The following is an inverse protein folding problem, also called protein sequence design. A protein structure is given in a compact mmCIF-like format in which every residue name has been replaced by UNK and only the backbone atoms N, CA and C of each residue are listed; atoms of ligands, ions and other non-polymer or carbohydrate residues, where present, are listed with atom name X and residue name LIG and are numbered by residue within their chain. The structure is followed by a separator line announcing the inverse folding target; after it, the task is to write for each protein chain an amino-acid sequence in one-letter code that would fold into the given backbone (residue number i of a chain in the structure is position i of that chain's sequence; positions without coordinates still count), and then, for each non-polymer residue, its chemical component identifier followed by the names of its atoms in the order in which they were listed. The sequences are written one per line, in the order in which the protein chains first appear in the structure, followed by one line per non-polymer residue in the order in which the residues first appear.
data_IF_228028697041
#
_entry.id   IF_228028697041
#
_cell.length_a   1.000
_cell.length_b   1.000
_cell.length_c   1.000
_cell.angle_alpha   90.00
_cell.angle_beta   90.00
_cell.angle_gamma   90.00
#
_symmetry.space_group_name_H-M   'P 1'
#
loop_
_entity.id
_entity.type
_entity.pdbx_description
1 polymer ?
#
# COMPACT_ATOMS: atom_id res chain seq x y z
N UNK A 1 3.69 21.18 -9.97
CA UNK A 1 3.28 19.84 -11.56
C UNK A 1 1.80 19.63 -10.99
N UNK A 2 0.88 17.90 -11.46
CA UNK A 2 0.06 18.06 -10.56
C UNK A 2 0.54 16.93 -9.50
N UNK A 3 -0.72 16.74 -8.91
CA UNK A 3 -0.55 16.29 -7.10
C UNK A 3 -0.32 14.27 -7.98
N UNK A 4 -0.96 13.73 -9.22
CA UNK A 4 -0.46 12.72 -9.76
C UNK A 4 0.41 12.59 -9.72
N UNK A 5 1.56 12.90 -10.40
CA UNK A 5 2.78 13.17 -10.74
C UNK A 5 3.89 13.43 -9.51
N UNK A 6 3.67 14.17 -8.79
CA UNK A 6 4.61 14.28 -7.99
C UNK A 6 4.73 13.44 -7.03
N UNK A 7 3.41 12.82 -6.66
CA UNK A 7 3.42 11.27 -6.04
C UNK A 7 4.22 10.00 -6.54
N UNK A 8 3.69 10.12 -7.93
CA UNK A 8 4.38 8.98 -8.99
C UNK A 8 6.23 9.06 -8.99
N UNK A 9 6.99 10.00 -9.08
CA UNK A 9 7.77 10.52 -8.82
C UNK A 9 8.36 9.95 -7.97
N UNK A 10 8.04 10.76 -6.88
CA UNK A 10 8.69 10.21 -5.41
C UNK A 10 8.52 8.82 -5.00
N UNK A 11 7.43 8.16 -5.46
CA UNK A 11 7.35 6.74 -4.69
C UNK A 11 7.27 5.38 -5.99
N UNK A 12 7.42 5.93 -7.45
CA UNK A 12 8.20 4.96 -8.33
C UNK A 12 8.98 3.65 -7.68
N UNK A 13 9.90 4.46 -7.08
CA UNK A 13 11.25 3.30 -7.23
C UNK A 13 10.69 2.20 -6.24
N UNK A 14 9.64 2.53 -5.17
CA UNK A 14 9.10 1.27 -3.99
C UNK A 14 8.05 0.74 -5.00
N UNK A 15 7.25 1.42 -5.94
CA UNK A 15 6.59 0.37 -6.43
C UNK A 15 7.03 -0.67 -7.81
N UNK A 16 8.36 -0.23 -8.51
CA UNK A 16 9.00 -1.29 -9.27
C UNK A 16 9.76 -2.09 -8.74
N UNK A 17 10.30 -1.72 -7.35
CA UNK A 17 10.74 -3.00 -6.37
C UNK A 17 9.73 -3.67 -6.01
N UNK A 18 8.19 -3.64 -5.83
CA UNK A 18 6.85 -4.44 -5.59
C UNK A 18 6.93 -5.32 -6.83
N UNK A 19 6.78 -4.38 -8.10
CA UNK A 19 6.81 -5.60 -9.37
C UNK A 19 7.70 -5.85 -9.82
N UNK A 20 9.31 -6.08 -9.47
CA UNK A 20 10.10 -7.03 -9.67
C UNK A 20 10.22 -8.25 -8.66
N UNK A 21 9.84 -7.73 -7.30
CA UNK A 21 9.54 -8.72 -6.35
C UNK A 21 8.50 -9.57 -6.01
N UNK A 22 6.79 -9.02 -6.48
CA UNK A 22 5.81 -9.52 -6.40
C UNK A 22 5.33 -9.51 -7.75
N UNK A 23 5.43 -9.06 -9.10
CA UNK A 23 4.95 -9.46 -10.00
C UNK A 23 3.77 -8.40 -10.20
N UNK A 24 3.55 -7.31 -9.50
CA UNK A 24 2.24 -6.32 -9.23
C UNK A 24 2.72 -5.33 -10.15
N UNK A 25 2.12 -4.92 -11.10
CA UNK A 25 2.45 -3.61 -12.13
C UNK A 25 2.60 -2.53 -11.34
N UNK A 26 3.64 -2.02 -11.43
CA UNK A 26 4.12 -0.69 -10.93
C UNK A 26 3.15 0.47 -10.83
N UNK A 27 2.75 0.38 -12.21
CA UNK A 27 1.39 1.48 -12.36
C UNK A 27 0.16 1.39 -11.51
N UNK A 28 -0.23 0.13 -11.27
CA UNK A 28 -1.26 -0.14 -10.53
C UNK A 28 -1.01 -0.17 -9.25
N UNK A 29 0.25 -0.04 -8.62
CA UNK A 29 0.43 0.03 -7.09
C UNK A 29 0.57 1.24 -7.06
N UNK A 30 1.29 2.34 -7.90
CA UNK A 30 0.92 3.88 -7.70
C UNK A 30 -0.50 3.98 -8.23
N UNK A 31 -1.52 4.13 -9.15
CA UNK A 31 -2.65 4.15 -8.96
C UNK A 31 -3.35 3.93 -7.76
N UNK A 32 -3.27 2.64 -6.92
CA UNK A 32 -4.09 2.84 -5.74
C UNK A 32 -3.35 3.69 -5.00
N UNK A 33 -1.83 3.34 -4.43
CA UNK A 33 -1.27 4.56 -3.77
C UNK A 33 -2.00 6.21 -3.85
N UNK A 34 -2.11 6.38 -5.11
CA UNK A 34 -2.74 7.90 -4.75
C UNK A 34 -4.05 7.63 -4.51
N UNK A 35 -4.96 6.55 -4.93
CA UNK A 35 -6.25 6.89 -4.15
C UNK A 35 -6.25 7.36 -3.32
N UNK A 36 -5.87 5.67 -2.42
CA UNK A 36 -6.07 5.27 -1.17
C UNK A 36 -5.15 6.67 -0.20
N UNK A 37 -3.70 7.31 -0.66
CA UNK A 37 -3.23 7.93 0.05
C UNK A 37 -3.61 9.39 0.09
N UNK A 38 -4.76 9.84 -0.78
CA UNK A 38 -5.22 11.12 -1.66
C UNK A 38 -3.59 11.54 -1.87
N UNK A 39 -2.99 11.10 -2.75
CA UNK A 39 -1.61 11.39 -3.13
C UNK A 39 -0.72 11.60 -2.16
N UNK A 40 -0.28 11.04 -1.02
CA UNK A 40 -0.18 11.03 0.22
C UNK A 40 -0.44 12.25 1.68
N UNK A 41 -1.41 12.76 0.89
CA UNK A 41 -1.50 13.97 1.74
C UNK A 41 -2.48 13.32 2.85
N UNK A 42 -3.21 11.86 3.09
CA UNK A 42 -4.26 11.29 4.02
C UNK A 42 -3.53 11.55 5.18
N UNK A 43 -4.45 12.00 6.73
CA UNK A 43 -3.66 11.67 7.62
C UNK A 43 -2.77 10.42 8.44
N UNK A 44 -3.55 9.11 7.75
CA UNK A 44 -2.98 7.94 7.91
C UNK A 44 -1.21 8.09 7.16
N UNK A 45 -1.63 8.56 5.91
CA UNK A 45 -0.29 8.25 5.09
C UNK A 45 0.87 9.36 5.53
N UNK A 46 0.75 10.77 6.11
CA UNK A 46 1.28 11.84 6.82
C UNK A 46 1.85 11.51 8.05
N UNK A 47 0.91 10.73 8.75
CA UNK A 47 1.56 10.51 10.42
C UNK A 47 1.91 9.17 10.74
N UNK A 48 1.60 7.87 9.67
CA UNK A 48 1.59 6.36 10.02
C UNK A 48 2.29 6.13 9.20
N UNK A 49 2.88 6.66 7.56
CA UNK A 49 3.44 6.16 6.82
C UNK A 49 2.60 4.85 5.85
N UNK A 50 1.32 5.03 6.35
CA UNK A 50 0.20 4.15 6.01
C UNK A 50 -0.46 4.67 4.52
N UNK A 51 -0.07 4.71 3.24
CA UNK A 51 -0.56 4.58 2.23
C UNK A 51 -1.81 3.55 1.71
N UNK A 52 -2.13 2.96 2.58
CA UNK A 52 -3.04 1.74 1.66
C UNK A 52 -3.71 1.61 2.56
N UNK A 53 -3.92 2.16 4.15
CA UNK A 53 -5.32 2.81 4.98
C UNK A 53 -5.15 0.74 5.76
N UNK A 54 -4.07 0.18 5.70
CA UNK A 54 -3.88 -1.10 6.14
C UNK A 54 -4.02 -0.94 7.93
N UNK A 55 -5.09 -1.86 8.04
CA UNK A 55 -5.45 -2.29 9.92
C UNK A 55 -5.23 -2.74 10.13
N UNK A 56 -4.37 -2.67 11.54
CA UNK A 56 -3.75 -3.40 12.60
C UNK A 56 -4.28 -4.57 12.78
N UNK A 57 -3.81 -5.81 12.43
CA UNK A 57 -4.48 -7.28 12.62
C UNK A 57 -4.56 -7.07 14.19
N UNK A 58 -4.70 -8.60 15.01
CA UNK A 58 -4.60 -8.94 16.29
C UNK A 58 -2.99 -9.56 16.60
N UNK A 59 -2.57 -10.54 15.02
CA UNK A 59 -1.46 -10.49 15.05
C UNK A 59 -0.21 -9.50 14.80
N UNK A 60 -0.35 -8.45 13.87
CA UNK A 60 0.51 -7.10 13.85
C UNK A 60 0.67 -7.29 15.22
N UNK A 61 -0.33 -6.36 16.03
CA UNK A 61 -0.56 -6.15 17.59
C UNK A 61 0.53 -6.69 18.20
N UNK A 62 0.48 -8.73 18.25
CA UNK A 62 1.45 -9.38 18.98
C UNK A 62 2.48 -9.30 18.24
N UNK A 63 2.93 -9.57 17.68
CA UNK A 63 4.32 -9.30 17.18
C UNK A 63 5.26 -7.75 17.28
N UNK A 64 4.17 -6.70 18.25
CA UNK A 64 5.02 -5.52 18.26
C UNK A 64 5.07 -4.33 17.29
N UNK A 65 3.96 -4.90 16.24
CA UNK A 65 3.62 -3.67 15.96
C UNK A 65 3.29 -2.64 15.84
N UNK A 66 4.10 -1.25 14.96
CA UNK A 66 3.43 -0.12 15.40
C UNK A 66 1.83 0.40 14.89
N UNK A 67 1.02 0.97 15.60
CA UNK A 67 -0.21 1.31 15.09
C UNK A 67 -1.10 2.72 15.71
N UNK A 68 -1.62 3.69 14.61
CA UNK A 68 -2.50 4.94 15.29
C UNK A 68 -3.49 4.31 15.57
N UNK A 69 -4.49 5.38 16.21
CA UNK A 69 -6.05 4.86 16.54
C UNK A 69 -6.74 6.18 16.07
N UNK A 70 -7.82 5.56 14.69
CA UNK A 70 -8.20 6.88 14.14
C UNK A 70 -9.66 6.30 13.76
N UNK A 71 -10.71 7.45 14.07
CA UNK A 71 -12.08 7.11 13.23
C UNK A 71 -12.11 7.16 11.60
N UNK A 72 -12.58 5.82 11.21
CA UNK A 72 -12.81 5.81 10.00
C UNK A 72 -14.36 5.52 10.04
N UNK A 73 -14.32 4.12 9.16
CA UNK A 73 -15.94 3.30 9.32
C UNK A 73 -16.16 3.32 10.66
N UNK A 74 -15.20 2.83 11.75
CA UNK A 74 -16.01 2.72 13.16
C UNK A 74 -15.26 3.61 14.04
N UNK A 75 -15.62 3.91 15.12
CA UNK A 75 -14.53 4.25 16.11
C UNK A 75 -13.67 3.99 16.53
N UNK A 76 -12.74 4.11 17.18
CA UNK A 76 -11.26 3.92 17.55
C UNK A 76 -11.06 2.56 16.82
N UNK A 77 -10.32 2.75 15.34
CA UNK A 77 -9.94 2.07 14.69
C UNK A 77 -8.48 1.88 14.65
N UNK A 78 -7.67 0.60 14.36
CA UNK A 78 -6.45 0.33 14.71
C UNK A 78 -5.80 0.30 12.84
N UNK A 79 -4.98 1.44 12.58
CA UNK A 79 -3.93 1.29 11.31
C UNK A 79 -2.82 0.69 11.51
N UNK A 80 -1.89 0.24 11.35
CA UNK A 80 -0.67 -0.09 10.86
C UNK A 80 0.11 0.94 10.92
N UNK A 81 1.14 1.63 11.45
CA UNK A 81 2.36 2.89 11.36
C UNK A 81 3.33 1.87 11.07
N UNK A 82 4.26 2.59 10.06
CA UNK A 82 5.39 1.92 9.44
C UNK A 82 6.44 2.71 9.81
N UNK A 83 7.33 2.35 9.90
CA UNK A 83 8.69 3.31 10.14
C UNK A 83 9.60 3.96 8.03
N UNK A 84 8.84 3.32 7.26
CA UNK A 84 9.20 4.39 6.25
C UNK A 84 7.65 3.47 4.82
N UNK A 85 7.73 4.65 4.26
CA UNK A 85 6.27 4.75 3.21
C UNK A 85 6.45 3.34 2.33
N UNK A 86 8.16 3.22 1.98
CA UNK A 86 8.24 1.51 1.09
C UNK A 86 7.85 0.61 2.21
N UNK A 87 7.68 0.51 3.59
CA UNK A 87 7.12 -0.92 4.09
C UNK A 87 5.60 -0.56 4.19
N UNK A 88 5.16 0.00 4.08
CA UNK A 88 3.45 0.29 3.36
C UNK A 88 3.38 -0.63 2.68
N UNK A 89 4.20 -0.01 1.10
CA UNK A 89 4.15 -0.67 0.21
C UNK A 89 4.87 -2.26 -0.16
N UNK A 90 5.23 -3.14 0.79
CA UNK A 90 5.91 -4.09 0.95
C UNK A 90 4.47 -5.07 1.51
N UNK A 91 4.14 -3.79 2.68
CA UNK A 91 2.86 -5.18 3.59
C UNK A 91 1.46 -5.23 2.84
N UNK A 92 1.45 -4.06 1.82
CA UNK A 92 0.50 -4.33 0.64
C UNK A 92 0.45 -5.21 -0.59
N UNK A 93 2.14 -5.37 -0.88
CA UNK A 93 1.96 -6.41 -1.82
C UNK A 93 2.20 -7.77 -1.57
N UNK A 94 2.61 -8.18 0.01
CA UNK A 94 2.45 -9.36 0.75
C UNK A 94 0.97 -9.47 1.09
N UNK A 95 0.28 -8.87 1.01
CA UNK A 95 -1.19 -9.26 1.11
C UNK A 95 -1.76 -9.28 -0.16
N UNK A 96 -1.34 -8.86 -0.81
CA UNK A 96 -2.04 -9.24 -2.45
C UNK A 96 -1.80 -10.40 -2.63
N UNK A 97 -0.12 -10.88 -2.85
CA UNK A 97 0.24 -12.37 -3.16
C UNK A 97 -0.11 -13.40 -2.33
N UNK A 98 -0.27 -13.12 -1.09
CA UNK A 98 -0.45 -14.24 0.10
C UNK A 98 -2.25 -14.55 -0.12
N UNK A 99 -3.24 -13.49 -0.48
CA UNK A 99 -4.31 -13.96 -0.04
C UNK A 99 -5.29 -14.30 -1.89
N UNK A 100 -5.52 -15.88 -1.54
CA UNK A 100 -5.82 -16.71 -2.70
C UNK A 100 -7.05 -15.58 -3.53
N UNK A 101 -7.46 -14.93 -3.13
CA UNK A 101 -9.18 -13.89 -3.48
C UNK A 101 -8.26 -13.11 -4.61
N UNK A 102 -6.86 -12.93 -4.88
CA UNK A 102 -6.16 -11.97 -5.86
C UNK A 102 -5.42 -12.90 -6.77
N UNK A 103 -5.65 -14.15 -6.50
CA UNK A 103 -4.53 -15.09 -7.49
C UNK A 103 -4.65 -14.85 -9.19
N UNK A 104 -6.02 -14.58 -9.48
CA UNK A 104 -6.20 -14.52 -10.84
C UNK A 104 -5.81 -12.99 -11.48
N UNK A 105 -5.60 -11.96 -10.76
CA UNK A 105 -4.25 -10.93 -11.06
C UNK A 105 -3.56 -11.17 -11.28
N UNK A 106 -2.37 -12.57 -11.23
CA UNK A 106 -1.08 -12.71 -11.11
C UNK A 106 -0.90 -13.90 -12.20
N UNK A 107 -2.18 -14.03 -13.28
CA UNK A 107 -2.34 -14.84 -14.37
C UNK A 107 -1.17 -14.30 -15.57
N UNK A 108 -1.43 -12.73 -15.59
CA UNK A 108 -0.87 -12.54 -16.52
C UNK A 108 0.55 -11.36 -16.31
N UNK A 109 1.53 -11.32 -17.13
CA UNK A 109 2.97 -10.88 -17.08
C UNK A 109 2.80 -9.55 -16.44
N UNK A 110 3.60 -8.89 -16.06
CA UNK A 110 3.38 -7.99 -15.04
C UNK A 110 3.79 -6.66 -15.83
N UNK A 111 4.31 -6.41 -16.84
CA UNK A 111 4.58 -6.18 -18.37
C UNK A 111 2.91 -6.00 -19.68
N UNK A 112 2.56 -7.00 -19.30
CA UNK A 112 1.14 -7.34 -19.67
C UNK A 112 0.06 -6.71 -19.74
N UNK A 113 0.31 -5.43 -20.20
CA UNK A 113 -0.91 -4.18 -19.87
C UNK A 113 -2.26 -4.76 -20.92
N UNK A 114 -2.27 -5.49 -21.92
CA UNK A 114 -2.83 -5.92 -23.01
C UNK A 114 -3.93 -6.93 -22.62
N UNK A 115 -3.55 -7.96 -22.21
CA UNK A 115 -4.30 -9.12 -21.68
C UNK A 115 -4.05 -9.93 -23.09
#
# INVERSE_FOLDING_TARGET
MSKNKEYAEKYAVFAMEQMRKYGIPASVTLAQGILESSNGQSRLSLNENNHFGIKATPGWIAQGGKYGIYTDDKPNEKFCSYDSVGDSYEHHSKFLVENKRYAECFDLSPDDYKG
#
